data_IF_623213252101
#
_entry.id   IF_623213252101
#
_cell.length_a   1.000
_cell.length_b   1.000
_cell.length_c   1.000
_cell.angle_alpha   90.00
_cell.angle_beta   90.00
_cell.angle_gamma   90.00
#
_symmetry.space_group_name_H-M   'P 1'
#
loop_
_entity.id
_entity.type
_entity.pdbx_description
1 polymer ?
#
# COMPACT_ATOMS: atom_id res chain seq x y z
N UNK A 1 -1.46 -11.28 -9.11
CA UNK A 1 0.04 -11.22 -7.88
C UNK A 1 0.31 -10.08 -7.02
N UNK A 2 1.09 -10.19 -6.52
CA UNK A 2 1.42 -9.59 -5.29
C UNK A 2 1.81 -8.21 -5.50
N UNK A 3 1.95 -7.46 -5.80
CA UNK A 3 2.40 -6.21 -6.10
C UNK A 3 3.72 -5.71 -5.43
N UNK A 4 4.18 -6.05 -4.40
CA UNK A 4 5.13 -5.97 -3.75
C UNK A 4 5.36 -4.19 -3.78
N UNK A 5 6.81 -3.80 -3.52
CA UNK A 5 6.57 -2.41 -3.47
C UNK A 5 6.38 -1.24 -4.59
N UNK A 6 5.82 -1.67 -5.89
CA UNK A 6 5.44 -0.91 -6.50
C UNK A 6 4.17 -0.08 -6.57
N UNK A 7 3.78 -0.13 -4.91
CA UNK A 7 2.18 0.68 -4.84
C UNK A 7 2.97 1.12 -4.15
N UNK A 8 4.00 1.66 -3.54
CA UNK A 8 4.41 2.80 -2.31
C UNK A 8 4.16 3.78 -2.90
N UNK A 9 3.90 4.67 -3.80
CA UNK A 9 3.78 5.66 -4.63
C UNK A 9 2.19 5.99 -4.66
N UNK A 10 1.19 4.92 -4.77
CA UNK A 10 0.40 5.68 -4.11
C UNK A 10 -0.27 5.61 -2.78
N UNK A 11 0.51 4.23 -2.04
CA UNK A 11 0.48 4.59 -0.62
C UNK A 11 0.69 5.79 0.08
N UNK A 12 2.00 6.15 -0.51
CA UNK A 12 2.37 7.62 -0.27
C UNK A 12 1.37 8.97 -0.83
N UNK A 13 0.77 9.02 -1.42
CA UNK A 13 -0.54 9.65 -1.97
C UNK A 13 -1.41 9.66 -0.56
N UNK A 14 -1.47 8.40 -0.68
CA UNK A 14 -3.14 7.94 0.84
C UNK A 14 -2.57 8.47 1.99
N UNK A 15 -1.25 8.53 2.37
CA UNK A 15 -0.67 9.35 3.33
C UNK A 15 -0.77 10.58 3.45
N UNK A 16 -0.10 10.87 2.78
CA UNK A 16 -0.34 13.02 2.57
C UNK A 16 -1.67 13.55 2.43
N UNK A 17 -2.58 12.66 2.20
CA UNK A 17 -4.08 13.37 1.33
C UNK A 17 -4.62 13.19 3.20
N UNK A 18 -4.43 12.16 3.71
CA UNK A 18 -5.26 11.48 4.51
C UNK A 18 -4.15 12.49 6.06
N UNK A 19 -3.61 13.20 5.77
CA UNK A 19 -2.89 14.38 6.44
C UNK A 19 -1.97 13.43 7.41
N UNK A 20 -2.03 11.70 7.80
CA UNK A 20 -1.32 11.11 8.14
C UNK A 20 0.70 11.06 7.98
N UNK A 21 0.86 11.90 7.30
CA UNK A 21 2.22 12.21 7.04
C UNK A 21 2.53 13.46 6.50
N UNK A 22 3.14 14.20 6.09
CA UNK A 22 4.02 15.14 4.80
C UNK A 22 4.93 14.71 4.72
N UNK A 23 5.22 15.26 3.72
CA UNK A 23 6.51 15.31 2.50
C UNK A 23 7.75 15.33 3.67
N UNK A 24 8.07 16.32 4.21
CA UNK A 24 8.87 16.60 5.12
C UNK A 24 9.04 15.48 6.66
N UNK A 25 7.77 14.58 6.43
CA UNK A 25 8.03 13.46 7.66
C UNK A 25 9.12 12.77 7.92
N UNK A 26 9.58 12.43 8.77
CA UNK A 26 11.04 11.62 8.92
C UNK A 26 10.36 10.35 9.82
N UNK A 27 10.45 9.15 8.76
CA UNK A 27 10.77 7.96 9.90
C UNK A 27 12.34 7.12 10.29
N UNK A 28 12.81 7.39 11.66
CA UNK A 28 14.18 6.45 11.52
C UNK A 28 14.14 5.34 11.67
N UNK A 29 14.48 4.42 10.75
CA UNK A 29 14.56 3.20 10.39
C UNK A 29 15.95 2.55 11.09
N UNK A 30 16.05 1.57 12.05
CA UNK A 30 16.84 0.57 12.47
C UNK A 30 16.57 -0.32 11.69
N UNK A 31 16.88 -0.57 10.44
CA UNK A 31 16.22 -2.13 10.01
C UNK A 31 14.68 -3.20 9.94
N UNK A 32 13.81 -1.83 10.59
CA UNK A 32 12.80 -3.01 10.83
C UNK A 32 11.88 -2.10 11.60
N UNK A 33 10.18 -2.69 11.19
CA UNK A 33 9.28 -1.89 12.33
C UNK A 33 8.68 -2.40 13.03
N UNK A 34 8.21 -1.84 14.06
CA UNK A 34 7.48 -2.39 15.50
C UNK A 34 5.94 -2.33 16.02
N UNK A 35 5.31 -3.04 15.70
CA UNK A 35 3.66 -2.53 16.23
C UNK A 35 4.06 -2.05 18.09
N UNK A 36 3.25 -1.09 18.14
CA UNK A 36 3.05 -0.72 20.39
C UNK A 36 2.74 -1.88 20.52
N UNK A 37 3.53 -2.85 21.56
CA UNK A 37 2.85 -3.80 22.48
C UNK A 37 2.98 -5.18 21.77
N UNK A 38 3.86 -4.97 20.85
CA UNK A 38 4.28 -6.30 20.12
C UNK A 38 6.04 -6.69 19.72
N UNK A 39 6.11 -7.31 20.23
CA UNK A 39 7.94 -8.26 20.19
C UNK A 39 8.28 -8.15 18.54
N UNK A 40 7.04 -8.53 17.70
CA UNK A 40 7.76 -9.14 16.83
C UNK A 40 8.09 -8.09 15.48
N UNK A 41 9.24 -7.97 14.84
CA UNK A 41 9.50 -7.41 13.63
C UNK A 41 9.35 -7.47 12.31
N UNK A 42 8.62 -6.48 11.73
CA UNK A 42 8.22 -6.44 10.09
C UNK A 42 9.94 -5.29 9.50
N UNK A 43 10.70 -6.53 9.14
CA UNK A 43 12.02 -5.97 8.83
C UNK A 43 11.47 -5.44 7.35
N UNK A 44 13.15 -4.55 6.85
CA UNK A 44 13.34 -3.76 5.97
C UNK A 44 13.80 -4.55 5.21
N UNK A 45 13.73 -4.63 4.00
CA UNK A 45 14.81 -5.02 3.12
C UNK A 45 16.66 -5.38 3.50
N UNK A 46 16.99 -3.68 3.71
CA UNK A 46 18.01 -3.33 4.07
C UNK A 46 18.15 -3.47 5.78
N UNK A 47 18.81 -4.79 6.41
CA UNK A 47 19.16 -5.38 8.01
C UNK A 47 19.67 -3.98 8.20
N UNK A 48 20.56 -3.47 7.99
CA UNK A 48 21.01 -1.91 8.73
C UNK A 48 20.55 -0.72 9.35
N UNK A 49 19.18 -0.97 8.50
CA UNK A 49 18.36 0.20 8.20
C UNK A 49 19.03 1.88 7.49
N UNK A 50 18.27 2.23 6.87
CA UNK A 50 19.05 3.42 6.21
C UNK A 50 18.63 4.91 6.98
N UNK A 51 18.72 5.11 8.51
CA UNK A 51 18.33 5.96 9.39
C UNK A 51 17.65 6.65 9.24
N UNK A 52 17.38 8.23 8.98
CA UNK A 52 16.28 9.11 8.77
C UNK A 52 16.03 8.91 7.70
N UNK A 53 14.97 8.77 7.60
CA UNK A 53 14.31 8.81 5.94
C UNK A 53 12.76 9.46 5.56
N UNK A 54 13.05 10.50 4.80
CA UNK A 54 11.95 11.06 4.27
C UNK A 54 10.81 10.37 3.22
N UNK A 55 9.89 11.00 2.60
CA UNK A 55 8.90 10.49 1.65
C UNK A 55 9.73 10.11 0.22
N UNK A 56 10.78 11.68 -0.25
CA UNK A 56 11.44 11.01 -0.90
C UNK A 56 12.02 10.09 -1.12
N UNK A 57 13.04 10.36 0.03
CA UNK A 57 14.01 9.07 0.39
C UNK A 57 13.45 7.47 0.23
N UNK A 58 12.04 7.51 0.60
CA UNK A 58 11.58 6.06 1.05
C UNK A 58 10.57 5.60 0.00
N UNK A 59 10.53 6.39 -1.41
CA UNK A 59 9.99 6.16 -2.45
C UNK A 59 11.69 5.41 -3.29
N UNK A 60 12.43 6.53 -3.22
CA UNK A 60 13.48 6.38 -3.99
C UNK A 60 14.41 4.79 -3.68
N UNK A 61 14.40 4.29 -1.99
CA UNK A 61 15.25 3.57 -1.49
C UNK A 61 14.15 2.24 -1.67
N UNK A 62 13.15 2.24 -1.50
CA UNK A 62 11.93 2.01 -1.53
C UNK A 62 12.14 1.32 0.02
N UNK A 63 11.98 1.98 0.76
CA UNK A 63 12.16 1.95 2.46
C UNK A 63 10.82 1.19 2.86
N UNK A 64 11.10 0.05 3.81
CA UNK A 64 9.76 -0.47 3.87
C UNK A 64 9.58 0.09 5.10
N UNK A 65 10.51 0.42 5.99
CA UNK A 65 9.78 0.55 7.12
C UNK A 65 9.61 2.06 7.64
N UNK A 66 9.48 2.90 6.59
CA UNK A 66 8.90 4.20 5.96
C UNK A 66 6.95 3.79 5.73
N UNK A 67 7.21 3.22 5.23
CA UNK A 67 5.45 2.37 4.53
C UNK A 67 5.08 1.63 4.99
N UNK A 68 5.71 1.13 6.15
CA UNK A 68 4.95 0.42 7.31
C UNK A 68 4.22 1.23 8.33
N UNK A 69 5.12 2.34 8.37
CA UNK A 69 4.30 3.37 9.40
C UNK A 69 3.61 4.11 9.16
N UNK A 70 3.14 4.44 7.68
CA UNK A 70 2.47 5.00 6.97
C UNK A 70 0.88 4.47 7.42
N UNK A 71 1.49 2.74 6.27
CA UNK A 71 0.08 2.26 6.59
C UNK A 71 -0.56 2.20 8.11
N UNK A 72 0.41 1.98 8.78
CA UNK A 72 0.04 1.79 10.73
C UNK A 72 -0.97 2.86 10.80
N UNK A 73 -0.20 4.24 10.72
CA UNK A 73 -0.89 5.37 10.84
C UNK A 73 -2.48 5.87 10.06
N UNK A 74 -2.33 5.09 8.84
CA UNK A 74 -3.45 5.60 8.08
C UNK A 74 -4.57 4.48 7.90
N UNK A 75 -4.22 2.86 8.94
CA UNK A 75 -5.13 2.07 9.33
C UNK A 75 -5.59 1.82 8.22
N UNK A 76 -6.45 0.08 8.06
CA UNK A 76 -6.93 -0.63 6.84
C UNK A 76 -7.93 0.23 5.84
N UNK A 77 -8.97 1.11 6.85
CA UNK A 77 -10.19 1.75 5.76
C UNK A 77 -9.92 2.47 5.13
N UNK A 78 -8.58 3.31 5.53
CA UNK A 78 -8.41 4.54 4.93
C UNK A 78 -7.53 3.69 3.68
N UNK A 79 -6.77 2.86 3.98
CA UNK A 79 -5.49 2.06 2.59
C UNK A 79 -6.25 1.37 1.77
N UNK A 80 -7.67 1.01 2.33
CA UNK A 80 -8.56 0.29 0.83
C UNK A 80 -9.23 1.20 0.25
N UNK A 81 -9.67 2.27 0.92
CA UNK A 81 -10.46 2.88 0.03
C UNK A 81 -9.61 3.93 -0.71
N UNK A 82 -8.31 4.21 -0.27
CA UNK A 82 -7.03 4.37 -1.50
C UNK A 82 -7.01 3.87 -3.03
N UNK A 83 -6.74 2.61 -2.09
CA UNK A 83 -6.31 1.51 -3.11
C UNK A 83 -7.50 0.91 -4.12
N UNK A 84 -8.68 1.27 -3.76
CA UNK A 84 -9.78 1.03 -4.30
C UNK A 84 -10.01 2.09 -5.36
N UNK A 85 -9.69 3.23 -5.70
CA UNK A 85 -9.62 4.68 -5.72
C UNK A 85 -8.83 4.79 -7.09
N UNK A 86 -7.50 3.45 -6.51
CA UNK A 86 -6.45 3.72 -7.87
C UNK A 86 -7.12 2.15 -9.11
N UNK A 87 -7.98 1.59 -8.34
CA UNK A 87 -8.70 0.48 -8.98
C UNK A 87 -8.17 -0.51 -8.71
N UNK A 88 -7.09 -0.79 -7.94
CA UNK A 88 -6.78 -2.23 -7.28
C UNK A 88 -8.10 -2.98 -6.39
N UNK A 89 -8.17 -4.41 -6.41
CA UNK A 89 -9.43 -4.67 -6.19
C UNK A 89 -10.38 -5.11 -7.77
N UNK A 90 -10.43 -4.09 -8.46
CA UNK A 90 -11.62 -4.12 -9.39
C UNK A 90 -11.48 -4.11 -10.69
N UNK A 91 -12.27 -4.55 -11.78
CA UNK A 91 -11.73 -4.69 -13.40
C UNK A 91 -11.82 -2.85 -13.63
N UNK A 92 -10.62 -2.55 -14.10
CA UNK A 92 -10.45 -1.16 -15.01
C UNK A 92 -10.40 -1.18 -16.42
N UNK A 93 -10.50 -2.25 -16.88
CA UNK A 93 -10.63 -2.26 -18.36
C UNK A 93 -12.05 -1.99 -19.07
N UNK A 94 -12.41 -0.79 -19.90
CA UNK A 94 -13.69 -0.33 -20.49
C UNK A 94 -14.33 -2.05 -21.42
N UNK A 95 -13.07 -2.63 -22.25
CA UNK A 95 -13.60 -3.83 -23.62
C UNK A 95 -12.51 -4.97 -23.25
N UNK A 96 -11.89 -5.06 -22.09
CA UNK A 96 -11.37 -6.60 -21.74
C UNK A 96 -12.26 -7.68 -21.16
N UNK A 97 -12.59 -8.48 -21.52
CA UNK A 97 -13.51 -9.51 -21.57
C UNK A 97 -13.14 -10.49 -20.33
N UNK A 98 -12.32 -11.28 -20.57
CA UNK A 98 -11.10 -11.57 -19.72
C UNK A 98 -10.25 -11.11 -18.07
N UNK A 99 -10.91 -10.46 -17.65
CA UNK A 99 -10.50 -9.36 -16.72
C UNK A 99 -10.47 -9.93 -15.72
N UNK A 100 -9.39 -10.53 -14.73
CA UNK A 100 -9.62 -10.33 -13.14
C UNK A 100 -9.86 -9.31 -12.39
N UNK A 101 -10.18 -9.04 -11.62
CA UNK A 101 -10.66 -8.36 -10.14
C UNK A 101 -9.11 -7.87 -9.76
N UNK A 102 -8.56 -8.82 -9.32
CA UNK A 102 -7.54 -9.24 -8.36
C UNK A 102 -8.25 -9.05 -7.29
N UNK A 103 -7.70 -8.40 -5.67
CA UNK A 103 -8.40 -8.42 -4.61
C UNK A 103 -7.15 -6.95 -3.96
N UNK A 104 -8.46 -6.59 -3.77
CA UNK A 104 -7.69 -5.31 -2.28
C UNK A 104 -8.54 -5.52 -1.13
N UNK A 105 -7.71 -5.90 -0.42
CA UNK A 105 -8.47 -6.66 1.15
C UNK A 105 -9.12 -5.83 1.77
N UNK A 106 -10.18 -5.97 2.75
CA UNK A 106 -10.77 -5.09 3.72
C UNK A 106 -10.99 -5.72 4.79
N UNK A 107 -11.74 -5.19 6.09
CA UNK A 107 -11.77 -6.11 7.20
C UNK A 107 -13.19 -7.05 7.14
N UNK A 108 -14.26 -6.22 5.98
CA UNK A 108 -15.63 -7.10 6.05
C UNK A 108 -15.20 -7.92 5.19
N UNK A 109 -14.39 -7.95 3.90
CA UNK A 109 -13.77 -9.01 3.34
C UNK A 109 -13.51 -9.77 4.03
N UNK A 110 -11.76 -9.63 5.03
CA UNK A 110 -11.75 -10.95 5.70
C UNK A 110 -12.28 -11.32 6.68
N UNK A 111 -13.51 -10.71 6.94
CA UNK A 111 -14.76 -11.53 7.59
C UNK A 111 -15.19 -12.30 7.35
N UNK A 112 -15.64 -11.95 5.72
CA UNK A 112 -16.92 -12.85 5.32
C UNK A 112 -16.19 -14.00 4.70
N UNK A 113 -14.29 -14.33 4.20
CA UNK A 113 -13.72 -15.10 3.53
C UNK A 113 -12.96 -16.20 4.81
N UNK A 114 -12.95 -15.55 5.69
CA UNK A 114 -11.77 -16.04 6.54
C UNK A 114 -12.30 -16.15 7.95
N UNK A 115 -13.61 -15.81 8.41
CA UNK A 115 -14.09 -15.93 9.45
C UNK A 115 -13.37 -15.28 10.77
N UNK A 116 -12.50 -14.14 10.08
CA UNK A 116 -11.35 -13.68 11.56
C UNK A 116 -11.30 -11.97 11.69
N UNK A 117 -11.33 -11.78 12.70
CA UNK A 117 -11.12 -10.30 12.26
C UNK A 117 -9.70 -9.70 12.40
N UNK A 118 -9.60 -8.47 11.30
CA UNK A 118 -8.58 -8.17 10.90
C UNK A 118 -7.71 -7.39 12.09
N UNK A 119 -6.67 -8.52 11.91
CA UNK A 119 -4.97 -7.62 12.86
C UNK A 119 -4.17 -6.31 12.09
N UNK A 120 -3.81 -5.78 13.14
CA UNK A 120 -3.15 -4.45 12.79
C UNK A 120 -2.14 -5.06 12.02
N UNK A 121 -1.63 -5.77 12.34
CA UNK A 121 -0.03 -6.27 11.78
C UNK A 121 -0.39 -6.83 10.02
N UNK A 122 -1.65 -6.95 9.83
CA UNK A 122 -2.14 -7.22 8.34
C UNK A 122 -1.71 -5.80 8.00
N UNK A 123 -2.39 -4.72 8.35
CA UNK A 123 -2.47 -3.55 7.96
C UNK A 123 -1.05 -2.97 7.24
N UNK A 124 -0.01 -3.37 7.98
CA UNK A 124 2.09 -3.21 8.26
C UNK A 124 2.19 -3.69 6.89
N UNK A 125 1.85 -4.94 6.15
CA UNK A 125 2.67 -5.75 5.40
C UNK A 125 1.80 -5.13 3.94
N UNK A 126 0.50 -4.42 4.23
CA UNK A 126 -0.17 -4.39 3.12
C UNK A 126 0.61 -2.71 2.94
N UNK A 127 0.90 -1.91 3.24
CA UNK A 127 1.52 -0.55 3.14
C UNK A 127 2.92 -1.00 2.86
N UNK A 128 3.32 -2.09 1.80
CA UNK A 128 4.21 -2.61 0.37
C UNK A 128 3.77 -3.70 -0.25
N UNK A 129 2.21 -3.51 -0.38
CA UNK A 129 1.98 -4.47 -1.31
C UNK A 129 2.27 -5.82 -1.11
N UNK A 130 1.99 -6.18 0.01
CA UNK A 130 2.19 -7.46 0.89
C UNK A 130 0.95 -8.27 0.83
N UNK A 131 0.54 -9.31 1.77
CA UNK A 131 -0.37 -9.89 2.23
C UNK A 131 -1.21 -10.54 1.63
N UNK A 132 -2.54 -10.13 1.65
CA UNK A 132 -3.81 -10.92 0.55
C UNK A 132 -3.76 -9.76 -0.56
N UNK A 133 -3.21 -8.76 -1.09
CA UNK A 133 -3.35 -7.58 -2.03
C UNK A 133 -2.71 -8.97 -3.36
N UNK A 134 -3.83 -8.88 -3.76
CA UNK A 134 -3.36 -8.88 -5.63
C UNK A 134 -4.03 -8.30 -6.69
N UNK A 135 -3.22 -7.97 -7.75
CA UNK A 135 -3.05 -7.32 -8.99
C UNK A 135 -3.31 -7.96 -9.99
N UNK A 136 -4.03 -7.33 -10.98
CA UNK A 136 -3.14 -7.47 -12.52
C UNK A 136 -2.09 -6.52 -12.55
N UNK A 137 -1.15 -6.72 -14.06
CA UNK A 137 -0.49 -5.86 -14.85
C UNK A 137 -1.22 -4.61 -14.92
N UNK A 138 -2.60 -4.77 -15.58
CA UNK A 138 -3.30 -3.90 -15.87
C UNK A 138 -3.80 -2.60 -14.92
N UNK A 139 -4.16 -3.53 -13.85
CA UNK A 139 -4.66 -2.40 -12.73
C UNK A 139 -2.87 -1.51 -11.88
N UNK A 140 -1.81 -2.42 -12.25
CA UNK A 140 -0.76 -1.62 -11.94
C UNK A 140 -0.34 -0.87 -13.11
N UNK A 141 -0.69 -0.73 -14.36
CA UNK A 141 -0.64 0.10 -15.64
C UNK A 141 -2.01 1.21 -15.28
N UNK A 142 -3.12 0.96 -14.61
CA UNK A 142 -3.72 1.78 -14.68
C UNK A 142 -3.67 3.00 -13.42
N UNK A 143 -2.88 2.65 -12.09
CA UNK A 143 -2.61 3.34 -11.33
C UNK A 143 -1.26 4.12 -11.69
N UNK A 144 -0.93 3.77 -12.28
CA UNK A 144 0.48 4.08 -13.16
C UNK A 144 0.13 5.97 -13.62
N UNK A 145 -0.88 5.13 -14.83
CA UNK A 145 -1.26 6.41 -15.74
C UNK A 145 -2.04 6.85 -15.03
N UNK A 146 -2.63 6.78 -13.60
CA UNK A 146 -3.81 7.60 -12.69
C UNK A 146 -2.62 8.75 -12.39
N UNK A 147 -1.56 8.36 -11.90
CA UNK A 147 -0.38 9.43 -11.09
C UNK A 147 0.21 10.16 -12.00
N UNK A 148 0.33 9.68 -13.29
CA UNK A 148 0.78 10.33 -14.45
C UNK A 148 0.07 11.30 -15.22
N UNK A 149 -1.05 11.52 -14.96
CA UNK A 149 -2.91 12.36 -15.19
C UNK A 149 -2.81 12.82 -13.78
N UNK A 150 -2.34 13.23 -12.93
CA UNK A 150 -2.44 13.98 -11.95
C UNK A 150 -3.88 13.94 -11.29
N UNK A 151 -4.45 12.62 -10.96
CA UNK A 151 -5.35 11.87 -10.57
C UNK A 151 -6.76 12.14 -11.67
N UNK A 152 -6.57 12.09 -13.04
CA UNK A 152 -7.65 12.18 -13.59
C UNK A 152 -7.11 10.83 -14.31
N UNK A 153 -8.99 10.22 -14.14
CA UNK A 153 -9.29 8.78 -14.88
C UNK A 153 -9.46 8.26 -15.84
N UNK A 154 -8.63 7.85 -17.06
CA UNK A 154 -8.74 7.20 -17.97
C UNK A 154 -8.51 5.51 -18.14
N UNK A 155 -9.65 5.26 -18.70
CA UNK A 155 -10.51 4.12 -18.76
C UNK A 155 -9.37 3.21 -19.58
N UNK A 156 -8.44 2.22 -19.18
CA UNK A 156 -7.89 1.45 -20.54
C UNK A 156 -8.93 0.72 -21.66
N UNK A 157 -8.39 0.77 -22.65
CA UNK A 157 -9.39 0.34 -23.89
C UNK A 157 -8.44 -0.33 -25.19
#
# INVERSE_FOLDING_TARGET
YAPVSTVKPEVAIAGLDSGVVTASTKVFDPGYFQLPDFDHKYRNWNHSGDGWVDMDTAIMRSNDTYFYTVAHKLGIDRLHDYMTMFGIGQKVSLDMFEESAGLMPSREWKRATRRQAWFPGETVILGIGQGYMQVTPLQLAQATSLIASKGVWHRPH
#
